data_IF_292149016356
#
_entry.id   IF_292149016356
#
_cell.length_a   1.000
_cell.length_b   1.000
_cell.length_c   1.000
_cell.angle_alpha   90.00
_cell.angle_beta   90.00
_cell.angle_gamma   90.00
#
_symmetry.space_group_name_H-M   'P 1'
#
loop_
_entity.id
_entity.type
_entity.pdbx_description
1 polymer ?
#
# COMPACT_ATOMS: atom_id res chain seq x y z
N UNK A 1 -27.22 -9.41 0.47
CA UNK A 1 -26.70 -10.06 -0.97
C UNK A 1 -25.48 -9.93 -0.88
N UNK A 2 -24.73 -11.03 -1.78
CA UNK A 2 -23.16 -11.28 -2.66
C UNK A 2 -23.04 -9.55 -3.10
N UNK A 3 -22.00 -8.92 -2.59
CA UNK A 3 -21.67 -7.95 -2.83
C UNK A 3 -20.91 -6.80 -1.60
N UNK A 4 -21.02 -7.17 -0.79
CA UNK A 4 -20.59 -6.87 0.57
C UNK A 4 -20.35 -5.24 1.36
N UNK A 5 -21.12 -4.58 0.61
CA UNK A 5 -21.48 -3.30 1.37
C UNK A 5 -21.58 -1.96 0.10
N UNK A 6 -22.78 -1.34 0.60
CA UNK A 6 -22.78 -0.11 0.13
C UNK A 6 -22.11 0.87 -0.76
N UNK A 7 -22.55 0.45 -2.31
CA UNK A 7 -20.75 1.33 -2.78
C UNK A 7 -20.19 2.52 -2.60
N UNK A 8 -21.52 3.23 -2.03
CA UNK A 8 -20.88 4.34 -1.19
C UNK A 8 -19.36 4.40 -0.16
N UNK A 9 -19.78 2.86 1.02
CA UNK A 9 -18.72 2.63 2.01
C UNK A 9 -17.59 2.26 1.55
N UNK A 10 -17.79 1.46 0.46
CA UNK A 10 -16.80 0.94 -0.52
C UNK A 10 -15.78 1.67 -1.20
N UNK A 11 -15.77 2.60 -1.45
CA UNK A 11 -16.06 4.28 -1.95
C UNK A 11 -15.13 4.79 -0.93
N UNK A 12 -15.82 5.00 0.03
CA UNK A 12 -14.85 5.58 1.25
C UNK A 12 -14.13 4.92 1.55
N UNK A 13 -13.98 3.20 1.87
CA UNK A 13 -13.07 3.03 2.56
C UNK A 13 -11.99 2.89 1.32
N UNK A 14 -11.92 2.67 0.38
CA UNK A 14 -11.12 2.45 -0.80
C UNK A 14 -9.95 3.77 -1.02
N UNK A 15 -11.30 4.80 -1.07
CA UNK A 15 -10.60 6.11 -1.00
C UNK A 15 -9.56 6.49 0.75
N UNK A 16 -9.80 6.17 1.83
CA UNK A 16 -9.24 6.35 2.68
C UNK A 16 -8.19 5.79 2.51
N UNK A 17 -7.99 4.53 2.12
CA UNK A 17 -6.88 3.92 1.79
C UNK A 17 -5.91 4.54 0.63
N UNK A 18 -6.63 4.56 -0.16
CA UNK A 18 -5.70 5.61 -1.19
C UNK A 18 -5.05 6.18 -0.54
N UNK A 19 -5.66 6.93 -0.33
CA UNK A 19 -5.36 8.72 -0.20
C UNK A 19 -4.47 8.67 0.97
N UNK A 20 -4.17 7.53 2.17
CA UNK A 20 -3.12 7.58 3.01
C UNK A 20 -1.92 7.33 2.19
N UNK A 21 -1.52 6.29 1.18
CA UNK A 21 -0.57 5.77 0.48
C UNK A 21 -0.39 7.15 -0.54
N UNK A 22 -0.90 7.88 -1.15
CA UNK A 22 -0.62 8.83 -2.39
C UNK A 22 -0.22 9.74 -1.46
N UNK A 23 -0.53 10.32 0.18
CA UNK A 23 0.13 11.35 1.16
C UNK A 23 1.73 10.22 1.38
N UNK A 24 1.34 9.44 2.00
CA UNK A 24 2.94 8.83 1.71
C UNK A 24 3.47 9.15 0.83
N UNK A 25 3.29 8.59 -0.47
CA UNK A 25 4.13 8.97 -1.51
C UNK A 25 4.70 9.87 -1.40
N UNK A 26 3.67 11.19 -1.84
CA UNK A 26 4.49 12.53 -1.62
C UNK A 26 5.35 12.97 -0.28
N UNK A 27 5.09 12.26 0.42
CA UNK A 27 6.03 12.59 1.51
C UNK A 27 7.58 11.69 1.21
N UNK A 28 7.50 11.03 0.75
CA UNK A 28 8.73 9.76 0.12
C UNK A 28 8.96 10.74 -1.01
N UNK A 29 8.69 11.19 -1.91
CA UNK A 29 9.19 12.34 -2.82
C UNK A 29 9.69 13.39 -2.05
N UNK A 30 9.43 14.59 -0.82
CA UNK A 30 9.85 15.37 -0.34
C UNK A 30 11.10 15.10 0.63
N UNK A 31 11.02 13.56 1.03
CA UNK A 31 11.97 13.08 1.77
C UNK A 31 13.23 12.69 0.84
N UNK A 32 13.41 12.32 -0.35
CA UNK A 32 14.05 11.53 -1.15
C UNK A 32 14.92 13.02 -1.87
N UNK A 33 14.24 13.99 -1.74
CA UNK A 33 14.74 15.70 -2.14
C UNK A 33 15.80 15.80 -0.85
N UNK A 34 15.53 14.91 0.30
CA UNK A 34 16.86 15.38 0.91
C UNK A 34 18.22 14.10 1.50
N UNK A 35 17.46 13.08 1.06
CA UNK A 35 18.12 12.28 1.21
C UNK A 35 19.06 11.10 0.07
N UNK A 36 18.58 11.77 -1.15
CA UNK A 36 19.41 11.23 -2.43
C UNK A 36 19.32 12.30 -3.57
N UNK A 37 19.96 13.55 -2.88
CA UNK A 37 20.14 14.75 -3.94
C UNK A 37 20.89 14.32 -5.07
N UNK A 38 22.07 13.43 -5.04
CA UNK A 38 22.98 13.09 -6.45
C UNK A 38 22.20 12.47 -7.32
N UNK A 39 21.10 11.79 -7.13
CA UNK A 39 20.59 10.72 -8.40
C UNK A 39 20.11 12.15 -9.63
N UNK A 40 20.25 11.36 -10.51
CA UNK A 40 19.65 12.50 -11.59
C UNK A 40 18.37 12.40 -11.71
N UNK A 41 17.93 13.68 -11.70
CA UNK A 41 16.36 13.82 -12.08
C UNK A 41 15.61 14.82 -13.26
N UNK A 42 15.68 13.81 -14.54
CA UNK A 42 15.31 14.81 -15.59
C UNK A 42 14.03 15.09 -15.64
N UNK A 43 13.20 14.80 -14.48
CA UNK A 43 12.05 15.59 -14.17
C UNK A 43 11.80 16.14 -12.91
N UNK A 44 11.65 17.37 -12.99
CA UNK A 44 11.94 18.02 -11.19
C UNK A 44 10.09 18.98 -11.25
N UNK A 45 9.40 18.45 -10.36
CA UNK A 45 8.33 19.17 -9.82
C UNK A 45 8.52 20.32 -8.70
N UNK A 46 8.16 21.30 -8.69
CA UNK A 46 8.28 22.73 -7.65
C UNK A 46 7.67 21.82 -6.09
N UNK A 47 8.59 22.08 -5.49
CA UNK A 47 8.47 21.30 -3.86
C UNK A 47 6.69 21.75 -3.33
N UNK A 48 6.26 22.52 -3.52
CA UNK A 48 5.15 23.07 -3.59
C UNK A 48 3.85 22.18 -3.60
N UNK A 49 3.75 21.32 -4.92
CA UNK A 49 3.03 20.62 -5.44
C UNK A 49 2.94 19.41 -4.14
N UNK A 50 4.26 18.73 -4.08
CA UNK A 50 3.95 17.45 -3.13
C UNK A 50 3.61 18.13 -1.94
N UNK A 51 3.69 19.31 -1.01
CA UNK A 51 3.34 19.92 0.13
C UNK A 51 1.69 20.23 -0.17
N UNK A 52 1.72 20.43 -0.71
CA UNK A 52 -0.46 20.84 -1.06
C UNK A 52 -1.36 19.19 -0.88
N UNK A 53 -0.34 18.47 -1.80
CA UNK A 53 -0.87 17.17 -1.88
C UNK A 53 -0.66 16.25 -0.92
N UNK A 54 0.40 16.79 0.06
CA UNK A 54 0.45 16.26 1.71
C UNK A 54 -0.79 16.54 2.68
N UNK A 55 -1.06 17.77 2.38
CA UNK A 55 -1.92 18.49 3.04
C UNK A 55 -3.50 18.44 3.13
N UNK A 56 -3.59 18.12 1.73
CA UNK A 56 -4.81 17.54 1.33
C UNK A 56 -5.20 16.09 1.46
N UNK A 57 -4.05 15.34 1.31
CA UNK A 57 -4.63 14.01 1.82
C UNK A 57 -4.46 13.90 3.13
N UNK A 58 -3.76 14.56 4.38
CA UNK A 58 -4.25 14.40 5.60
C UNK A 58 -5.53 14.78 6.13
N UNK A 59 -5.74 16.01 4.88
CA UNK A 59 -7.27 16.21 5.73
C UNK A 59 -8.15 15.16 5.18
N UNK A 60 -8.11 14.65 3.87
CA UNK A 60 -8.81 13.46 3.53
C UNK A 60 -9.27 12.65 4.11
N UNK A 61 -7.49 12.02 4.54
CA UNK A 61 -7.73 10.89 5.72
C UNK A 61 -8.11 11.06 7.31
N UNK A 62 -8.16 12.26 7.79
CA UNK A 62 -8.72 13.28 8.69
C UNK A 62 -10.14 13.47 9.20
N UNK A 63 -10.77 13.81 8.00
CA UNK A 63 -11.91 14.20 7.57
C UNK A 63 -13.05 13.10 8.07
N UNK A 64 -12.80 11.93 7.70
CA UNK A 64 -13.55 10.88 7.62
C UNK A 64 -13.90 10.49 9.19
N UNK A 65 -12.24 10.54 9.83
CA UNK A 65 -11.96 10.04 11.34
C UNK A 65 -12.93 11.22 11.92
N UNK A 66 -13.32 12.48 11.69
CA UNK A 66 -13.70 12.99 12.70
C UNK A 66 -15.51 13.36 12.47
N UNK A 67 -15.48 13.15 11.33
CA UNK A 67 -16.94 13.60 10.73
C UNK A 67 -17.96 12.59 11.25
N UNK A 68 -17.37 11.41 10.51
CA UNK A 68 -18.31 9.96 10.53
C UNK A 68 -17.31 8.62 11.19
N UNK A 69 -17.19 8.43 12.45
CA UNK A 69 -16.56 7.51 12.58
C UNK A 69 -16.80 6.31 12.31
N UNK A 70 -16.68 5.55 11.40
CA UNK A 70 -17.04 4.53 10.57
C UNK A 70 -16.05 3.34 11.55
N UNK A 71 -16.63 2.30 11.92
CA UNK A 71 -15.59 0.87 12.20
C UNK A 71 -14.63 0.11 11.14
N UNK A 72 -15.17 0.74 9.99
CA UNK A 72 -14.75 0.62 8.78
C UNK A 72 -13.50 0.67 8.23
N UNK A 73 -13.22 2.24 9.07
CA UNK A 73 -11.69 2.47 8.76
C UNK A 73 -10.75 2.15 10.12
N UNK A 74 -11.73 1.77 10.99
CA UNK A 74 -10.59 1.07 12.29
C UNK A 74 -10.13 0.03 11.59
N UNK A 75 -11.02 -1.05 10.81
CA UNK A 75 -10.53 -2.52 10.54
C UNK A 75 -9.78 -2.33 8.91
N UNK A 76 -9.24 -1.26 8.52
CA UNK A 76 -8.75 -0.72 7.89
C UNK A 76 -7.51 -0.31 7.72
N UNK A 77 -7.13 -0.06 8.95
CA UNK A 77 -5.78 0.52 9.44
C UNK A 77 -5.10 -0.47 10.11
N UNK A 78 -5.98 -1.53 11.08
CA UNK A 78 -5.72 -2.92 11.38
C UNK A 78 -5.14 -3.70 10.48
N UNK A 79 -5.70 -3.84 8.90
CA UNK A 79 -5.73 -4.29 8.10
C UNK A 79 -4.20 -4.30 7.61
N UNK A 80 -3.99 -3.20 7.34
CA UNK A 80 -2.86 -2.37 6.72
C UNK A 80 -1.89 -2.46 7.78
N UNK A 81 -1.83 -2.37 9.20
CA UNK A 81 -0.91 -2.92 9.77
C UNK A 81 -0.58 -4.40 10.27
N UNK A 82 -1.82 -4.84 9.52
CA UNK A 82 -1.31 -6.48 9.47
C UNK A 82 -0.60 -6.95 8.57
N UNK A 83 -0.48 -6.25 7.20
CA UNK A 83 0.86 -6.49 6.61
C UNK A 83 2.56 -6.06 7.32
N UNK A 84 2.60 -5.35 8.29
CA UNK A 84 3.61 -5.26 8.82
C UNK A 84 3.77 -6.85 9.70
N UNK A 85 2.78 -6.68 10.42
CA UNK A 85 3.46 -7.60 11.53
C UNK A 85 3.01 -9.08 10.67
N UNK A 86 3.41 -9.44 9.30
CA UNK A 86 3.69 -10.45 8.49
C UNK A 86 4.77 -10.14 7.84
N UNK A 87 5.15 -9.07 7.02
CA UNK A 87 6.70 -8.80 7.03
C UNK A 87 7.65 -8.92 7.81
N UNK A 88 7.43 -8.80 9.52
CA UNK A 88 8.36 -9.18 10.51
C UNK A 88 8.96 -10.66 9.89
N UNK A 89 7.63 -11.26 11.02
CA UNK A 89 8.68 -12.97 10.70
C UNK A 89 8.68 -13.01 8.88
N UNK A 90 8.06 -13.18 7.90
CA UNK A 90 8.30 -13.69 6.77
C UNK A 90 9.62 -13.08 6.39
N UNK A 91 9.90 -11.87 6.03
CA UNK A 91 10.81 -11.32 5.33
C UNK A 91 11.97 -10.63 6.30
N UNK A 92 11.98 -9.99 7.88
CA UNK A 92 13.25 -9.85 8.32
C UNK A 92 13.37 -10.70 8.89
N UNK A 93 12.56 -11.71 9.53
CA UNK A 93 13.31 -13.20 9.64
C UNK A 93 13.52 -14.41 9.25
N UNK A 94 13.09 -13.88 7.46
CA UNK A 94 13.35 -14.73 6.35
C UNK A 94 12.62 -16.59 6.69
N UNK A 95 11.82 -16.29 7.81
CA UNK A 95 10.93 -17.64 8.09
C UNK A 95 10.58 -18.08 6.84
N UNK A 96 10.61 -19.51 6.07
CA UNK A 96 10.68 -20.03 4.85
C UNK A 96 9.62 -21.54 5.29
N UNK A 97 8.57 -20.85 5.06
CA UNK A 97 7.23 -21.96 5.23
C UNK A 97 7.49 -23.34 4.34
N UNK A 98 7.98 -24.52 4.43
CA UNK A 98 8.52 -25.54 3.70
C UNK A 98 6.91 -25.89 3.34
N UNK A 99 5.95 -25.81 3.91
CA UNK A 99 4.49 -26.25 3.29
C UNK A 99 4.12 -24.76 1.85
N UNK A 100 4.52 -24.06 2.11
CA UNK A 100 4.37 -23.31 1.17
C UNK A 100 5.03 -23.48 -0.73
N UNK A 101 6.04 -24.26 -0.58
CA UNK A 101 6.77 -25.10 -1.62
C UNK A 101 5.39 -25.58 -1.99
N UNK A 102 5.16 -26.70 -0.94
CA UNK A 102 3.91 -27.83 -1.92
C UNK A 102 2.98 -27.13 -2.60
N UNK A 103 2.42 -26.45 -1.63
CA UNK A 103 1.27 -25.66 -2.30
C UNK A 103 1.38 -24.72 -3.60
N UNK A 104 2.50 -24.11 -4.03
CA UNK A 104 3.10 -23.19 -5.20
C UNK A 104 3.26 -24.68 -5.97
N UNK A 105 3.66 -25.86 -6.02
CA UNK A 105 4.25 -26.83 -6.93
C UNK A 105 2.54 -27.45 -7.05
N UNK A 106 1.51 -27.61 -5.92
CA UNK A 106 -0.31 -28.07 -6.44
C UNK A 106 -0.52 -26.72 -7.29
N UNK A 107 -0.56 -25.62 -7.34
CA UNK A 107 -0.95 -24.54 -8.09
C UNK A 107 -0.55 -24.20 -9.15
N UNK A 108 0.47 -24.60 -9.86
CA UNK A 108 1.12 -24.38 -10.86
C UNK A 108 0.68 -25.65 -11.79
N UNK A 109 1.04 -27.25 -11.32
CA UNK A 109 0.06 -27.98 -11.81
C UNK A 109 -1.30 -28.10 -12.17
N UNK A 110 -2.04 -27.61 -11.16
CA UNK A 110 -3.71 -27.21 -11.35
C UNK A 110 -3.76 -26.21 -12.19
N UNK A 111 -3.08 -24.91 -12.49
CA UNK A 111 -3.50 -23.97 -13.84
C UNK A 111 -2.64 -24.01 -14.75
N UNK A 112 -1.58 -25.21 -15.01
CA UNK A 112 -0.22 -25.30 -15.71
C UNK A 112 0.23 -24.14 -16.12
N UNK A 113 0.99 -23.51 -14.67
CA UNK A 113 1.46 -22.17 -15.19
C UNK A 113 3.05 -22.39 -14.52
N UNK A 114 3.84 -21.76 -15.53
CA UNK A 114 5.19 -22.45 -15.11
C UNK A 114 6.01 -20.53 -14.71
N UNK A 115 7.01 -20.61 -14.36
CA UNK A 115 7.60 -19.20 -13.47
C UNK A 115 8.24 -18.73 -14.62
N UNK A 116 8.06 -17.22 -14.76
CA UNK A 116 8.38 -16.38 -15.87
C UNK A 116 9.84 -16.46 -15.74
N UNK A 117 10.79 -16.72 -17.19
CA UNK A 117 12.44 -16.15 -17.66
C UNK A 117 12.13 -14.95 -17.49
N UNK A 118 12.46 -14.22 -16.16
CA UNK A 118 12.93 -13.23 -15.54
C UNK A 118 14.62 -13.00 -16.60
N UNK A 119 15.01 -12.37 -17.73
CA UNK A 119 16.17 -11.38 -17.88
C UNK A 119 16.37 -10.86 -17.11
N UNK A 120 17.21 -10.58 -16.14
CA UNK A 120 17.71 -9.39 -15.24
C UNK A 120 18.12 -8.66 -16.34
N UNK A 121 17.58 -7.05 -16.58
CA UNK A 121 18.17 -6.37 -17.01
C UNK A 121 19.01 -5.28 -16.01
#
# INVERSE_FOLDING_TARGET
MICAGNIGGLIDFFSFVAWMFYGGTMVTVVVMRFTEKDLPRPYKVPIVIPLVMIVISAYLVLAPIIENPQVEYFYALLFLLSGLLFYIPFVHFDIRLTIMKKFTRLVQLLLNCAPSESVPG
#
